data_IF_498066987287
#
_entry.id   IF_498066987287
#
_cell.length_a   1.000
_cell.length_b   1.000
_cell.length_c   1.000
_cell.angle_alpha   90.00
_cell.angle_beta   90.00
_cell.angle_gamma   90.00
#
_symmetry.space_group_name_H-M   'P 1'
#
loop_
_entity.id
_entity.type
_entity.pdbx_description
1 polymer ?
#
# COMPACT_ATOMS: atom_id res chain seq x y z
N UNK A 1 5.35 0.09 -7.31
CA UNK A 1 5.61 -0.06 -8.80
C UNK A 1 6.13 1.02 -9.24
N UNK A 2 6.41 2.10 -8.87
CA UNK A 2 7.14 3.27 -9.30
C UNK A 2 8.20 3.04 -9.45
N UNK A 3 8.86 3.88 -10.55
CA UNK A 3 10.46 3.74 -11.28
C UNK A 3 10.86 4.98 -9.90
N UNK A 4 12.27 4.44 -9.48
CA UNK A 4 13.21 5.01 -8.24
C UNK A 4 13.45 6.69 -8.56
N UNK A 5 13.53 7.07 -9.82
CA UNK A 5 13.37 8.58 -10.01
C UNK A 5 11.95 9.27 -9.65
N UNK A 6 10.58 8.43 -9.72
CA UNK A 6 9.52 9.00 -9.30
C UNK A 6 8.82 8.31 -8.08
N UNK A 7 9.20 7.40 -7.02
CA UNK A 7 8.78 6.82 -5.76
C UNK A 7 8.81 8.02 -4.66
N UNK A 8 9.91 8.97 -5.22
CA UNK A 8 8.87 10.07 -3.58
C UNK A 8 7.74 10.55 -4.00
N UNK A 9 7.25 11.26 -4.96
CA UNK A 9 6.40 11.97 -5.81
C UNK A 9 4.87 11.14 -5.66
N UNK A 10 5.32 9.42 -6.04
CA UNK A 10 4.16 8.79 -6.02
C UNK A 10 3.72 8.33 -5.31
N UNK A 11 4.59 7.73 -3.63
CA UNK A 11 4.08 8.21 -2.49
C UNK A 11 3.43 9.13 -1.75
N UNK A 12 3.84 10.71 -1.84
CA UNK A 12 3.27 11.86 -1.37
C UNK A 12 2.08 11.79 -2.28
N UNK A 13 1.99 11.68 -3.87
CA UNK A 13 0.23 11.48 -3.93
C UNK A 13 -0.69 10.23 -3.27
N UNK A 14 0.35 8.70 -3.38
CA UNK A 14 -0.71 8.17 -2.99
C UNK A 14 -1.10 8.17 -1.25
N UNK A 15 -0.45 8.80 -0.76
CA UNK A 15 -0.98 9.52 0.63
C UNK A 15 -1.77 10.19 1.06
N UNK A 16 -1.51 11.59 0.36
CA UNK A 16 -2.43 12.74 0.08
C UNK A 16 -3.61 12.35 0.03
N UNK A 17 -3.71 11.44 -1.04
CA UNK A 17 -5.23 10.78 -1.52
C UNK A 17 -6.20 10.01 -0.59
N UNK A 18 -4.91 9.07 0.11
CA UNK A 18 -5.57 8.01 0.67
C UNK A 18 -6.09 8.89 2.21
N UNK A 19 -5.25 9.72 3.03
CA UNK A 19 -5.58 10.67 3.89
C UNK A 19 -7.03 11.34 3.69
N UNK A 20 -7.34 11.72 1.92
CA UNK A 20 -8.37 12.95 1.91
C UNK A 20 -9.66 11.91 1.72
N UNK A 21 -9.11 10.91 1.41
CA UNK A 21 -10.56 9.84 1.08
C UNK A 21 -11.13 9.39 2.64
N UNK A 22 -10.05 8.93 3.91
CA UNK A 22 -10.53 8.32 4.73
C UNK A 22 -10.76 9.75 5.55
N UNK A 23 -10.09 11.06 5.44
CA UNK A 23 -11.44 12.26 6.15
C UNK A 23 -12.95 12.25 6.05
N UNK A 24 -12.93 12.10 4.80
CA UNK A 24 -14.55 12.19 4.08
C UNK A 24 -15.44 11.23 4.39
N UNK A 25 -14.79 9.63 5.03
CA UNK A 25 -15.55 8.59 4.57
C UNK A 25 -16.92 8.61 6.26
N UNK A 26 -16.49 9.15 7.05
CA UNK A 26 -17.83 10.02 8.18
C UNK A 26 -19.02 10.50 7.70
N UNK A 27 -18.18 11.47 7.13
CA UNK A 27 -19.29 12.65 6.04
C UNK A 27 -20.33 12.02 5.40
N UNK A 28 -19.53 11.15 4.61
CA UNK A 28 -20.21 10.14 3.75
C UNK A 28 -21.10 9.31 4.27
N UNK A 29 -20.80 8.88 5.42
CA UNK A 29 -21.46 7.95 6.12
C UNK A 29 -22.65 8.50 6.86
N UNK A 30 -22.88 9.68 7.37
CA UNK A 30 -23.70 10.38 7.58
C UNK A 30 -24.81 10.56 6.71
N UNK A 31 -24.35 10.81 5.59
CA UNK A 31 -25.18 11.48 4.41
C UNK A 31 -26.49 10.24 4.03
N UNK A 32 -25.65 8.82 3.24
CA UNK A 32 -26.30 7.85 3.23
C UNK A 32 -26.95 6.95 4.80
N UNK A 33 -26.61 7.37 5.31
CA UNK A 33 -27.44 6.83 7.20
C UNK A 33 -27.69 7.59 7.59
N UNK A 34 -28.32 8.77 7.52
CA UNK A 34 -29.03 9.90 8.62
C UNK A 34 -29.82 9.10 9.82
N UNK A 35 -29.86 9.84 10.66
CA UNK A 35 -30.13 9.35 12.10
C UNK A 35 -31.88 8.77 12.07
N UNK A 36 -32.13 7.80 12.12
CA UNK A 36 -33.36 7.31 11.89
C UNK A 36 -34.13 6.48 10.81
N UNK A 37 -32.81 6.28 9.97
CA UNK A 37 -32.29 5.33 8.81
C UNK A 37 -32.59 3.89 9.02
N UNK A 38 -33.64 2.96 8.87
CA UNK A 38 -33.61 1.63 9.26
C UNK A 38 -32.32 0.69 8.70
N UNK A 39 -31.52 -0.50 9.16
CA UNK A 39 -30.48 -1.27 8.87
C UNK A 39 -29.01 -0.18 8.66
N UNK A 40 -28.88 0.33 9.15
CA UNK A 40 -27.60 1.54 9.50
C UNK A 40 -26.15 0.49 9.20
N UNK A 41 -26.38 -0.78 9.64
CA UNK A 41 -24.77 -1.44 9.59
C UNK A 41 -25.31 -1.94 8.49
N UNK A 42 -26.31 -2.52 7.69
CA UNK A 42 -25.88 -3.58 6.07
C UNK A 42 -25.93 -2.50 5.63
N UNK A 43 -26.41 -1.09 5.22
CA UNK A 43 -26.22 -0.20 4.41
C UNK A 43 -24.58 0.36 4.56
N UNK A 44 -24.01 0.78 5.51
CA UNK A 44 -22.78 0.80 6.09
C UNK A 44 -21.70 -0.39 5.56
N UNK A 45 -21.94 -1.40 5.79
CA UNK A 45 -21.67 -3.06 5.77
C UNK A 45 -21.75 -3.22 3.96
N UNK A 46 -22.81 -2.53 3.48
CA UNK A 46 -22.65 -3.01 1.86
C UNK A 46 -21.36 -1.85 1.42
N UNK A 47 -21.28 -0.74 1.97
CA UNK A 47 -20.53 0.15 0.88
C UNK A 47 -19.48 -0.56 1.26
N UNK A 48 -18.84 -0.59 2.69
CA UNK A 48 -17.13 -1.09 2.96
C UNK A 48 -17.02 -2.38 2.28
N UNK A 49 -17.95 -3.12 2.23
CA UNK A 49 -17.94 -4.37 1.08
C UNK A 49 -17.42 -4.19 -0.35
N UNK A 50 -18.72 -2.95 -1.02
CA UNK A 50 -18.06 -2.74 -2.01
C UNK A 50 -16.41 -1.58 -2.11
N UNK A 51 -16.47 -1.10 -1.17
CA UNK A 51 -14.84 -0.56 -1.33
C UNK A 51 -13.98 -1.69 -1.30
N UNK A 52 -14.19 -2.91 -0.79
CA UNK A 52 -13.12 -3.72 -0.15
C UNK A 52 -13.02 -4.41 -1.30
N UNK A 53 -14.13 -4.84 -1.93
CA UNK A 53 -14.14 -5.91 -3.69
C UNK A 53 -13.03 -4.67 -4.47
N UNK A 54 -13.00 -3.52 -4.56
CA UNK A 54 -12.30 -2.14 -5.25
C UNK A 54 -10.94 -2.38 -5.24
N UNK A 55 -10.80 -2.77 -3.32
CA UNK A 55 -9.47 -3.12 -2.70
C UNK A 55 -8.83 -4.22 -3.44
N UNK A 56 -9.68 -5.34 -3.57
CA UNK A 56 -9.04 -6.23 -3.52
C UNK A 56 -8.69 -6.73 -5.51
N UNK A 57 -9.63 -5.89 -6.41
CA UNK A 57 -8.98 -5.63 -7.78
C UNK A 57 -7.93 -5.05 -7.97
N UNK A 58 -7.66 -3.84 -7.18
CA UNK A 58 -6.74 -3.17 -6.99
C UNK A 58 -5.04 -4.36 -6.66
N UNK A 59 -5.51 -4.56 -5.57
CA UNK A 59 -4.50 -5.77 -5.13
C UNK A 59 -4.15 -7.11 -6.25
N UNK A 60 -5.37 -7.33 -6.65
CA UNK A 60 -4.91 -8.33 -7.99
C UNK A 60 -4.34 -8.09 -9.09
N UNK A 61 -4.32 -6.84 -9.55
CA UNK A 61 -4.49 -5.95 -10.84
C UNK A 61 -2.51 -5.59 -10.41
N UNK A 62 -1.81 -5.43 -9.45
CA UNK A 62 -1.01 -5.25 -8.48
C UNK A 62 0.24 -6.52 -8.71
N UNK A 63 1.54 -5.94 -9.69
CA UNK A 63 2.16 -6.70 -10.16
C UNK A 63 3.20 -7.03 -8.86
N UNK A 64 3.95 -8.48 -8.77
CA UNK A 64 4.21 -8.95 -7.48
C UNK A 64 5.71 -8.11 -7.57
N UNK A 65 6.33 -7.58 -6.82
CA UNK A 65 7.52 -6.88 -6.34
C UNK A 65 8.49 -7.32 -5.46
N UNK A 66 8.22 -7.92 -4.03
CA UNK A 66 8.50 -9.17 -3.51
C UNK A 66 9.93 -9.36 -4.35
N UNK A 67 11.14 -9.03 -4.05
CA UNK A 67 12.60 -9.48 -4.43
C UNK A 67 12.85 -8.78 -5.75
N UNK A 68 12.01 -7.86 -6.42
CA UNK A 68 12.56 -6.99 -7.46
C UNK A 68 13.62 -6.22 -6.95
N UNK A 69 14.99 -5.96 -7.43
CA UNK A 69 15.66 -4.60 -6.93
C UNK A 69 15.16 -3.11 -7.32
N UNK A 70 15.36 -2.49 -6.45
CA UNK A 70 15.14 -1.42 -6.14
C UNK A 70 15.27 -0.29 -7.39
N UNK A 71 16.46 -0.69 -8.49
CA UNK A 71 16.68 0.02 -9.59
C UNK A 71 16.31 -0.88 -10.92
N UNK A 72 15.19 -1.72 -10.71
CA UNK A 72 14.41 -2.08 -11.62
C UNK A 72 12.98 -2.32 -10.91
N UNK A 73 12.67 -1.55 -10.27
CA UNK A 73 10.89 -0.92 -9.79
C UNK A 73 10.20 -0.46 -11.02
N UNK A 74 9.17 -1.33 -11.41
CA UNK A 74 8.27 -0.58 -12.18
C UNK A 74 8.69 -0.94 -13.41
N UNK A 75 9.63 -1.30 -14.11
CA UNK A 75 10.09 -2.39 -14.98
C UNK A 75 9.24 -3.52 -15.69
N UNK A 76 8.77 -3.32 -16.52
CA UNK A 76 8.05 -4.77 -17.25
C UNK A 76 8.38 -6.09 -17.53
N UNK A 77 10.15 -5.71 -17.65
CA UNK A 77 10.60 -6.96 -17.66
C UNK A 77 11.61 -7.28 -16.05
N UNK A 78 11.23 -6.72 -15.09
CA UNK A 78 12.49 -7.30 -13.67
C UNK A 78 11.61 -8.79 -13.33
N UNK A 79 13.13 -9.39 -13.11
CA UNK A 79 12.85 -10.72 -12.61
C UNK A 79 13.28 -10.74 -11.26
N UNK A 80 12.43 -11.55 -10.25
CA UNK A 80 13.09 -11.71 -8.69
C UNK A 80 14.22 -12.10 -8.69
N UNK A 81 14.80 -11.52 -7.59
CA UNK A 81 16.21 -12.26 -7.47
C UNK A 81 16.21 -13.03 -6.74
N UNK A 82 17.32 -14.65 -7.18
CA UNK A 82 17.47 -15.79 -6.65
C UNK A 82 17.11 -15.49 -4.78
N UNK A 83 16.55 -16.29 -4.35
CA UNK A 83 16.60 -15.91 -2.58
C UNK A 83 17.32 -16.46 -1.67
N UNK A 84 18.27 -17.13 -1.91
CA UNK A 84 19.82 -16.96 -1.25
C UNK A 84 20.55 -15.62 -1.24
N UNK A 85 20.74 -15.21 -2.46
CA UNK A 85 21.23 -14.04 -2.43
C UNK A 85 20.22 -12.49 -1.90
N UNK A 86 18.99 -12.65 -1.81
CA UNK A 86 18.04 -11.99 -1.50
C UNK A 86 18.20 -11.91 0.43
N UNK A 87 18.39 -12.88 0.64
CA UNK A 87 18.30 -13.54 1.83
C UNK A 87 19.77 -12.90 2.85
N UNK A 88 20.59 -13.25 1.96
CA UNK A 88 22.12 -12.85 2.15
C UNK A 88 21.96 -11.23 2.13
N UNK A 89 21.92 -10.53 1.21
CA UNK A 89 22.26 -9.11 1.06
C UNK A 89 20.87 -8.94 2.16
N UNK A 90 20.03 -9.21 2.39
CA UNK A 90 18.98 -8.76 3.34
C UNK A 90 19.57 -8.69 4.95
N UNK A 91 20.49 -9.93 5.63
CA UNK A 91 20.91 -10.15 6.15
C UNK A 91 22.40 -9.17 6.52
N UNK A 92 22.85 -8.74 5.47
CA UNK A 92 24.28 -7.83 5.30
C UNK A 92 23.37 -6.85 5.88
N UNK A 93 22.28 -5.98 5.16
CA UNK A 93 21.70 -4.77 5.45
C UNK A 93 21.28 -4.28 6.81
N UNK A 94 20.44 -5.71 6.81
CA UNK A 94 20.18 -5.71 8.74
C UNK A 94 21.28 -5.58 9.74
N UNK A 95 22.13 -6.09 9.41
CA UNK A 95 23.26 -6.32 10.09
C UNK A 95 24.02 -4.54 10.67
N UNK A 96 24.34 -4.14 9.11
CA UNK A 96 24.55 -2.54 9.32
C UNK A 96 24.28 -1.78 9.90
N UNK A 97 22.56 -2.00 9.61
CA UNK A 97 21.50 -0.95 10.31
C UNK A 97 21.90 -0.90 12.30
N UNK A 98 22.50 -1.93 12.68
CA UNK A 98 21.92 -2.35 13.80
C UNK A 98 23.43 -1.83 14.70
N UNK A 99 25.06 -1.89 13.41
CA UNK A 99 25.89 -1.41 13.75
C UNK A 99 26.10 0.50 14.00
N UNK A 100 25.34 0.75 13.12
CA UNK A 100 25.13 2.51 13.56
C UNK A 100 24.27 2.79 14.08
N UNK A 101 23.52 2.04 15.14
CA UNK A 101 21.99 2.19 15.55
C UNK A 101 22.60 2.42 17.08
N UNK A 102 23.91 1.58 17.31
CA UNK A 102 24.58 0.86 18.51
C UNK A 102 25.62 2.45 18.93
N UNK A 103 25.76 2.66 17.06
CA UNK A 103 26.93 3.77 17.34
C UNK A 103 26.47 5.03 17.40
N UNK A 104 25.50 5.37 17.45
CA UNK A 104 24.58 6.68 17.66
C UNK A 104 23.57 6.85 19.03
#
# INVERSE_FOLDING_TARGET
LFPTRSRVSAMAIAQNIGTAVTALLPALFATVAPPGSTDIPLTIGAITLAVTIVAALAALSARETHRIRMSELGEPNAAPMDKQDYDRLRAEAMGETKVARAAA
#
